data_IF_228988472176
#
_entry.id   IF_228988472176
#
_cell.length_a   1.000
_cell.length_b   1.000
_cell.length_c   1.000
_cell.angle_alpha   90.00
_cell.angle_beta   90.00
_cell.angle_gamma   90.00
#
_symmetry.space_group_name_H-M   'P 1'
#
loop_
_entity.id
_entity.type
_entity.pdbx_description
1 polymer ?
#
# COMPACT_ATOMS: atom_id res chain seq x y z
N UNK A 1 2.10 -20.82 -31.31
CA UNK A 1 2.23 -21.69 -29.83
C UNK A 1 1.34 -23.16 -30.11
N UNK A 2 2.45 -24.17 -29.24
CA UNK A 2 1.62 -25.30 -29.36
C UNK A 2 0.56 -25.44 -28.98
N UNK A 3 -0.16 -26.45 -29.63
CA UNK A 3 -1.92 -26.63 -29.21
C UNK A 3 -2.32 -27.43 -28.43
N UNK A 4 -1.04 -27.56 -27.14
CA UNK A 4 -1.40 -28.45 -26.54
C UNK A 4 -1.80 -27.64 -25.42
N UNK A 5 -3.53 -27.65 -25.14
CA UNK A 5 -3.62 -26.78 -23.49
C UNK A 5 -3.30 -28.00 -22.98
N UNK A 6 -2.87 -27.45 -21.48
CA UNK A 6 -3.02 -28.68 -20.48
C UNK A 6 -4.32 -29.14 -20.29
N UNK A 7 -4.72 -29.87 -19.95
CA UNK A 7 -5.67 -31.07 -19.04
C UNK A 7 -5.59 -30.78 -17.61
N UNK A 8 -6.69 -30.78 -16.71
CA UNK A 8 -6.51 -30.34 -15.75
C UNK A 8 -5.84 -31.51 -14.46
N UNK A 9 -5.83 -32.52 -15.38
CA UNK A 9 -4.70 -33.74 -14.58
C UNK A 9 -2.95 -33.31 -15.27
N UNK A 10 -3.01 -32.68 -16.35
CA UNK A 10 -1.56 -32.39 -16.38
C UNK A 10 -1.42 -31.46 -15.91
N UNK A 11 -2.17 -30.47 -15.17
CA UNK A 11 -1.79 -29.28 -14.34
C UNK A 11 -1.42 -29.89 -13.04
N UNK A 12 -2.22 -30.79 -12.45
CA UNK A 12 -1.66 -31.35 -10.93
C UNK A 12 -0.40 -32.02 -11.20
N UNK A 13 -0.09 -33.09 -12.56
CA UNK A 13 0.87 -33.53 -12.42
C UNK A 13 2.06 -32.47 -12.35
N UNK A 14 2.21 -31.63 -12.88
CA UNK A 14 2.99 -30.26 -13.61
C UNK A 14 3.50 -29.74 -11.86
N UNK A 15 2.08 -29.70 -11.17
CA UNK A 15 2.31 -29.13 -9.77
C UNK A 15 2.81 -29.91 -9.03
N UNK A 16 2.78 -31.28 -9.38
CA UNK A 16 3.67 -31.88 -8.14
C UNK A 16 4.84 -31.93 -8.41
N UNK A 17 5.90 -32.09 -9.96
CA UNK A 17 6.58 -32.13 -10.29
C UNK A 17 7.57 -30.67 -9.75
N UNK A 18 7.05 -29.79 -10.03
CA UNK A 18 7.14 -28.07 -9.74
C UNK A 18 7.47 -28.84 -7.86
N UNK A 19 6.45 -28.82 -7.28
CA UNK A 19 6.64 -29.17 -5.79
C UNK A 19 7.92 -30.24 -5.31
N UNK A 20 8.36 -30.69 -6.17
CA UNK A 20 9.25 -31.75 -5.93
C UNK A 20 10.37 -31.39 -5.55
N UNK A 21 10.43 -30.16 -6.72
CA UNK A 21 12.05 -29.47 -6.73
C UNK A 21 11.76 -27.95 -6.13
N UNK A 22 11.02 -27.61 -5.22
CA UNK A 22 11.12 -26.77 -4.07
C UNK A 22 11.95 -26.78 -3.29
N UNK A 23 12.61 -25.98 -2.35
CA UNK A 23 13.31 -26.29 -0.99
C UNK A 23 12.24 -26.32 -0.01
N UNK A 24 12.28 -27.31 0.67
CA UNK A 24 11.05 -27.97 1.69
C UNK A 24 10.97 -27.06 2.94
N UNK A 25 11.94 -26.81 3.16
CA UNK A 25 12.34 -25.46 4.36
C UNK A 25 11.63 -23.81 3.85
N UNK A 26 11.89 -23.99 2.68
CA UNK A 26 10.97 -22.73 2.31
C UNK A 26 9.43 -22.73 2.21
N UNK A 27 9.10 -23.65 1.66
CA UNK A 27 7.56 -23.94 1.28
C UNK A 27 7.28 -24.08 3.05
N UNK A 28 7.79 -25.28 4.09
CA UNK A 28 7.36 -24.59 5.42
C UNK A 28 7.24 -23.40 5.67
N UNK A 29 8.23 -22.22 5.51
CA UNK A 29 8.08 -20.99 6.07
C UNK A 29 7.44 -20.47 5.68
N UNK A 30 6.71 -20.73 4.29
CA UNK A 30 5.55 -20.09 3.70
C UNK A 30 4.60 -20.56 4.19
N UNK A 31 4.65 -21.78 4.52
CA UNK A 31 3.03 -22.29 5.46
C UNK A 31 2.81 -21.98 6.99
N UNK A 32 4.25 -21.44 7.40
CA UNK A 32 3.94 -21.35 8.92
C UNK A 32 4.15 -19.79 9.06
N UNK A 33 4.75 -18.93 8.15
CA UNK A 33 4.73 -17.42 8.41
C UNK A 33 3.42 -16.61 8.19
N UNK A 34 3.05 -15.26 8.58
CA UNK A 34 2.37 -14.84 7.77
C UNK A 34 2.84 -14.21 6.48
N UNK A 35 1.86 -14.26 5.55
CA UNK A 35 2.39 -13.37 4.21
C UNK A 35 2.39 -11.89 4.55
N UNK A 36 3.60 -11.19 3.88
CA UNK A 36 4.00 -9.87 4.12
C UNK A 36 4.33 -9.33 2.58
N UNK A 37 3.47 -9.03 2.00
CA UNK A 37 3.79 -8.77 0.46
C UNK A 37 4.00 -7.03 0.37
N UNK A 38 4.53 -6.36 -0.45
CA UNK A 38 5.15 -5.00 -0.71
C UNK A 38 4.36 -4.33 -1.70
N UNK A 39 3.73 -5.24 -2.58
CA UNK A 39 2.77 -5.32 -3.50
C UNK A 39 1.42 -5.67 -3.79
N UNK A 40 0.08 -4.70 -3.74
CA UNK A 40 -0.98 -4.96 -4.61
C UNK A 40 -0.68 -5.01 -6.36
N UNK A 41 -0.91 -6.11 -6.95
CA UNK A 41 -1.23 -5.73 -8.05
C UNK A 41 -2.77 -6.22 -8.80
N UNK A 42 -2.90 -5.07 -9.34
CA UNK A 42 -4.39 -5.19 -10.08
C UNK A 42 -4.51 -5.37 -11.31
N UNK A 43 -4.39 -6.52 -11.72
CA UNK A 43 -4.40 -6.89 -13.23
C UNK A 43 -5.26 -7.40 -13.81
N UNK A 44 -5.40 -8.01 -15.28
CA UNK A 44 -6.55 -8.43 -16.45
C UNK A 44 -6.51 -9.68 -16.04
N UNK A 45 -7.35 -10.50 -16.06
CA UNK A 45 -7.77 -11.93 -16.21
C UNK A 45 -7.07 -12.02 -17.55
N UNK A 46 -6.45 -11.60 -18.11
CA UNK A 46 -5.92 -12.24 -19.35
C UNK A 46 -4.74 -13.29 -19.19
N UNK A 47 -4.78 -14.33 -19.46
CA UNK A 47 -3.75 -15.54 -19.18
C UNK A 47 -2.39 -15.12 -19.63
N UNK A 48 -2.12 -14.15 -20.49
CA UNK A 48 -0.75 -13.69 -21.21
C UNK A 48 -0.26 -12.88 -20.47
N UNK A 49 -0.71 -12.59 -19.76
CA UNK A 49 -0.13 -11.44 -18.38
C UNK A 49 0.22 -12.09 -16.96
N UNK A 50 0.51 -13.09 -16.98
CA UNK A 50 0.94 -13.85 -15.48
C UNK A 50 1.83 -13.04 -14.69
N UNK A 51 1.98 -12.32 -13.26
CA UNK A 51 2.58 -11.01 -12.51
C UNK A 51 3.44 -11.66 -11.98
N UNK A 52 3.79 -12.29 -11.53
CA UNK A 52 4.58 -13.45 -10.94
C UNK A 52 5.27 -13.81 -12.17
N UNK A 53 5.44 -14.42 -13.27
CA UNK A 53 5.74 -14.65 -14.35
C UNK A 53 6.89 -13.71 -14.91
N UNK A 54 6.59 -12.22 -15.26
CA UNK A 54 6.90 -11.33 -16.06
C UNK A 54 7.25 -10.61 -15.29
N UNK A 55 7.37 -10.52 -14.17
CA UNK A 55 8.48 -9.88 -12.84
C UNK A 55 9.39 -10.63 -11.94
N UNK A 56 9.04 -11.86 -12.49
CA UNK A 56 9.84 -12.92 -11.82
C UNK A 56 10.18 -13.04 -10.10
N UNK A 57 8.77 -12.98 -9.75
CA UNK A 57 8.18 -12.49 -8.26
C UNK A 57 8.12 -14.24 -7.76
N UNK A 58 9.01 -13.91 -6.13
CA UNK A 58 8.42 -15.17 -5.45
C UNK A 58 7.13 -15.54 -4.86
N UNK A 59 7.14 -16.81 -4.48
CA UNK A 59 5.83 -17.09 -3.75
C UNK A 59 5.52 -15.60 -2.67
N UNK A 60 4.31 -15.15 -2.05
CA UNK A 60 4.34 -14.25 -1.43
C UNK A 60 5.12 -12.87 -1.70
N UNK A 61 5.56 -12.52 -2.91
CA UNK A 61 6.35 -11.01 -3.45
C UNK A 61 5.33 -10.50 -3.52
N UNK A 62 4.05 -10.91 -4.24
CA UNK A 62 2.70 -10.15 -4.52
C UNK A 62 1.56 -10.72 -4.12
N UNK A 63 0.96 -9.37 -3.73
CA UNK A 63 -0.41 -10.05 -3.16
C UNK A 63 -1.32 -9.20 -4.39
N UNK A 64 -2.18 -10.11 -5.45
CA UNK A 64 -2.65 -9.88 -6.98
C UNK A 64 -4.02 -9.94 -6.62
N UNK A 65 -5.06 -9.04 -7.71
CA UNK A 65 -6.36 -9.09 -7.88
C UNK A 65 -6.51 -9.29 -9.58
N UNK A 66 -6.90 -9.62 -10.45
CA UNK A 66 -7.99 -9.96 -11.35
C UNK A 66 -8.84 -9.82 -11.93
N UNK A 67 -9.38 -8.83 -12.95
CA UNK A 67 -10.92 -8.58 -13.39
C UNK A 67 -10.60 -8.25 -14.86
N UNK A 68 -11.64 -8.58 -15.91
CA UNK A 68 -11.30 -8.21 -16.69
C UNK A 68 -11.33 -6.43 -17.25
N UNK A 69 -10.11 -6.63 -18.00
CA UNK A 69 -9.57 -5.26 -18.10
C UNK A 69 -9.37 -3.73 -17.11
N UNK A 70 -8.60 -5.21 -16.22
CA UNK A 70 -8.12 -4.16 -14.90
C UNK A 70 -8.78 -2.87 -14.03
N UNK A 71 -9.92 -3.51 -14.23
CA UNK A 71 -10.93 -2.18 -14.03
C UNK A 71 -10.82 -1.77 -12.48
N UNK A 72 -11.04 -0.58 -11.65
CA UNK A 72 -11.61 -0.20 -10.78
C UNK A 72 -12.47 0.61 -10.53
N UNK A 73 -13.57 -0.13 -10.42
CA UNK A 73 -15.10 0.33 -9.87
C UNK A 73 -14.87 1.33 -8.59
N UNK A 74 -15.56 2.39 -8.12
CA UNK A 74 -15.64 3.04 -6.59
C UNK A 74 -16.26 2.16 -5.57
N UNK A 75 -17.52 1.82 -6.27
CA UNK A 75 -18.11 1.00 -5.23
C UNK A 75 -18.16 -0.34 -5.43
N UNK A 76 -17.11 -1.21 -6.21
CA UNK A 76 -17.14 -2.53 -6.24
C UNK A 76 -16.69 -3.17 -5.01
N UNK A 77 -17.24 -3.78 -4.36
CA UNK A 77 -17.10 -4.29 -3.16
C UNK A 77 -16.04 -5.36 -3.57
N UNK A 78 -15.50 -6.00 -4.36
CA UNK A 78 -14.01 -6.90 -4.77
C UNK A 78 -13.15 -5.95 -4.34
N UNK A 79 -13.27 -5.31 -5.45
CA UNK A 79 -11.64 -4.72 -6.19
C UNK A 79 -11.31 -3.49 -4.83
N UNK A 80 -12.54 -3.08 -3.80
CA UNK A 80 -12.40 -2.32 -2.27
C UNK A 80 -12.15 -3.27 -1.51
N UNK A 81 -12.60 -4.61 -1.47
CA UNK A 81 -12.24 -4.88 0.12
C UNK A 81 -10.74 -5.48 0.07
N UNK A 82 -10.36 -6.09 -1.49
CA UNK A 82 -8.50 -6.60 -1.87
C UNK A 82 -7.87 -4.85 -1.72
N UNK A 83 -8.16 -3.76 -1.95
CA UNK A 83 -7.17 -3.02 -1.94
C UNK A 83 -7.37 -2.28 -0.06
N UNK A 84 -8.29 -2.35 0.60
CA UNK A 84 -8.25 -2.14 1.99
C UNK A 84 -7.29 -3.28 2.55
N UNK A 85 -7.45 -4.66 2.03
CA UNK A 85 -6.82 -5.66 2.77
C UNK A 85 -5.87 -5.76 3.02
N UNK A 86 -5.03 -5.14 1.95
CA UNK A 86 -3.48 -4.90 0.89
C UNK A 86 -3.17 -4.18 1.89
N UNK A 87 -3.80 -2.60 1.86
CA UNK A 87 -3.41 -1.62 2.65
C UNK A 87 -3.49 -1.58 4.13
N UNK A 88 -4.13 -1.96 4.99
CA UNK A 88 -4.63 -2.06 6.00
C UNK A 88 -3.86 -3.57 6.90
N UNK A 89 -4.33 -4.58 6.41
CA UNK A 89 -3.87 -5.89 6.71
C UNK A 89 -2.61 -6.37 6.73
N UNK A 90 -2.11 -6.12 5.41
CA UNK A 90 -0.68 -6.38 5.09
C UNK A 90 -0.18 -5.44 5.12
N UNK A 91 -0.35 -4.08 4.86
CA UNK A 91 0.61 -2.83 4.54
C UNK A 91 1.42 -2.94 3.57
N UNK A 92 0.76 -3.06 2.16
CA UNK A 92 1.74 -3.18 1.47
C UNK A 92 1.98 -1.32 1.28
N UNK A 93 3.49 -1.34 0.11
CA UNK A 93 4.07 0.20 0.21
C UNK A 93 3.31 0.64 -1.39
N UNK A 94 3.37 -0.16 -2.33
CA UNK A 94 2.62 -0.12 -3.77
C UNK A 94 1.42 -0.78 -4.57
N UNK A 95 0.85 -0.07 -4.60
CA UNK A 95 -0.65 -0.60 -5.43
C UNK A 95 -0.27 -0.37 -6.86
N UNK A 96 -0.20 -1.45 -7.59
CA UNK A 96 -0.12 -1.12 -9.14
C UNK A 96 -1.32 -1.74 -9.91
N UNK A 97 -1.87 -1.10 -10.69
CA UNK A 97 -2.98 -1.15 -11.96
C UNK A 97 -2.11 -1.48 -13.12
N UNK A 98 -1.96 -2.35 -13.83
CA UNK A 98 -1.35 -2.90 -14.98
C UNK A 98 -2.58 -3.27 -15.91
N UNK A 99 -2.22 -2.63 -17.17
CA UNK A 99 -3.13 -3.12 -18.16
C UNK A 99 -2.03 -3.72 -19.21
N UNK A 100 -2.45 -4.00 -20.12
CA UNK A 100 -1.75 -4.64 -21.17
C UNK A 100 -2.06 -4.12 -23.11
N UNK A 101 -1.27 -4.31 -24.02
CA UNK A 101 -1.24 -3.51 -25.30
C UNK A 101 -2.35 -4.15 -26.08
N UNK A 102 -3.13 -5.61 -25.94
CA UNK A 102 -3.63 -5.76 -26.78
C UNK A 102 -5.06 -6.86 -25.66
N UNK A 103 -5.84 -5.52 -25.16
CA UNK A 103 -6.30 -6.12 -23.77
C UNK A 103 -8.07 -6.54 -24.82
N UNK A 104 -8.51 -7.97 -24.48
CA UNK A 104 -9.82 -8.68 -25.11
C UNK A 104 -10.78 -7.55 -24.37
N UNK A 105 -10.86 -7.34 -22.85
CA UNK A 105 -11.98 -6.06 -23.09
C UNK A 105 -11.92 -4.92 -23.45
N UNK A 106 -10.88 -4.30 -23.61
CA UNK A 106 -10.62 -2.99 -24.27
C UNK A 106 -11.17 -3.20 -25.78
N UNK A 107 -10.59 -4.44 -26.31
CA UNK A 107 -11.41 -4.17 -27.68
C UNK A 107 -12.45 -4.28 -27.56
N UNK A 108 -13.34 -5.74 -26.73
CA UNK A 108 -14.78 -5.35 -26.75
C UNK A 108 -15.39 -4.13 -26.30
N UNK A 109 -14.68 -3.36 -25.29
CA UNK A 109 -15.74 -2.20 -25.52
C UNK A 109 -15.25 -1.13 -26.85
N UNK A 110 -14.43 -1.36 -27.72
CA UNK A 110 -14.26 -0.19 -29.04
C UNK A 110 -15.50 -0.83 -29.73
N UNK A 111 -15.47 -2.32 -29.61
CA UNK A 111 -16.31 -3.00 -30.79
C UNK A 111 -18.09 -2.91 -29.87
N UNK A 112 -18.23 -2.46 -29.06
CA UNK A 112 -19.58 -2.67 -28.11
C UNK A 112 -20.69 -1.82 -28.81
N UNK A 113 -20.44 -0.58 -29.70
CA UNK A 113 -21.24 -0.15 -30.63
C UNK A 113 -21.83 -0.22 -31.72
N UNK A 114 -21.38 -1.30 -32.52
CA UNK A 114 -21.15 -2.32 -33.48
C UNK A 114 -21.80 -3.81 -32.93
N UNK A 115 -21.34 -3.96 -31.68
CA UNK A 115 -21.39 -5.70 -31.35
C UNK A 115 -21.83 -5.15 -29.83
N UNK A 116 -22.78 -4.78 -29.23
CA UNK A 116 -23.65 -4.67 -28.01
C UNK A 116 -23.10 -6.00 -27.10
N UNK A 117 -22.31 -6.05 -25.65
CA UNK A 117 -22.04 -6.74 -24.94
C UNK A 117 -23.59 -7.00 -24.20
N UNK A 118 -23.42 -8.23 -23.63
CA UNK A 118 -24.52 -8.74 -23.06
C UNK A 118 -24.24 -8.51 -21.47
N UNK A 119 -25.45 -8.90 -20.72
CA UNK A 119 -25.24 -8.48 -19.13
C UNK A 119 -24.61 -9.86 -18.38
N UNK A 120 -23.66 -9.83 -17.47
CA UNK A 120 -23.18 -8.72 -16.79
C UNK A 120 -22.17 -7.59 -17.09
N UNK A 121 -21.31 -8.50 -18.87
CA UNK A 121 -20.44 -7.95 -18.73
C UNK A 121 -20.20 -6.41 -19.35
N UNK A 122 -21.38 -6.06 -20.20
CA UNK A 122 -21.60 -4.72 -20.31
C UNK A 122 -21.75 -3.59 -19.37
N UNK A 123 -22.24 -3.78 -18.32
CA UNK A 123 -22.35 -3.40 -17.20
C UNK A 123 -21.10 -3.14 -16.21
N UNK A 124 -20.28 -4.62 -16.17
CA UNK A 124 -18.86 -3.84 -15.74
C UNK A 124 -17.79 -3.41 -16.74
N UNK A 125 -18.51 -3.70 -17.99
CA UNK A 125 -17.53 -2.42 -19.16
C UNK A 125 -17.68 -1.31 -19.18
N UNK A 126 -18.46 -0.83 -18.50
CA UNK A 126 -19.67 0.68 -18.92
C UNK A 126 -18.54 1.59 -18.80
N UNK A 127 -17.74 1.46 -18.02
CA UNK A 127 -17.16 3.09 -17.86
C UNK A 127 -16.02 2.86 -18.85
N UNK A 128 -15.33 1.59 -19.35
CA UNK A 128 -14.66 1.57 -20.42
C UNK A 128 -15.19 2.01 -22.10
N UNK A 129 -16.54 1.38 -22.46
CA UNK A 129 -17.00 1.60 -22.77
C UNK A 129 -17.49 3.03 -23.67
N UNK A 130 -17.94 3.97 -22.70
CA UNK A 130 -18.47 5.41 -22.59
C UNK A 130 -16.32 6.26 -23.03
N UNK A 131 -15.29 5.66 -22.31
CA UNK A 131 -14.11 6.08 -22.56
C UNK A 131 -13.35 5.64 -24.08
N UNK A 132 -13.77 4.48 -24.41
CA UNK A 132 -13.70 3.92 -26.40
C UNK A 132 -14.65 5.20 -26.99
N UNK A 133 -15.78 6.06 -26.61
CA UNK A 133 -16.12 6.62 -27.54
C UNK A 133 -14.85 8.35 -27.54
N UNK A 134 -14.10 8.65 -26.97
CA UNK A 134 -13.40 9.58 -26.73
C UNK A 134 -11.98 8.82 -26.97
N UNK A 135 -11.75 7.49 -26.78
CA UNK A 135 -10.68 7.30 -27.62
C UNK A 135 -10.55 6.21 -28.15
N UNK A 136 -11.11 5.94 -29.66
CA UNK A 136 -11.09 5.17 -30.86
C UNK A 136 -10.08 4.19 -31.29
N UNK A 137 -8.69 4.63 -30.72
CA UNK A 137 -7.94 3.64 -30.72
C UNK A 137 -7.23 2.61 -29.73
N UNK A 138 -6.98 1.49 -29.63
CA UNK A 138 -7.04 0.53 -28.55
C UNK A 138 -5.23 1.13 -28.13
N UNK A 139 -4.76 1.51 -28.42
CA UNK A 139 -3.42 1.75 -27.94
C UNK A 139 -3.86 2.94 -26.98
N UNK A 140 -4.52 3.98 -27.35
CA UNK A 140 -4.76 5.06 -26.75
C UNK A 140 -5.80 4.92 -25.30
N UNK A 141 -6.69 3.87 -25.80
CA UNK A 141 -7.30 3.43 -24.80
C UNK A 141 -7.27 2.80 -23.69
N UNK A 142 -6.40 1.83 -23.85
CA UNK A 142 -5.52 1.33 -22.98
C UNK A 142 -5.01 1.98 -22.02
N UNK A 143 -4.02 2.59 -22.56
CA UNK A 143 -3.38 3.83 -21.79
C UNK A 143 -4.31 4.54 -21.00
N UNK A 144 -5.56 5.03 -21.56
CA UNK A 144 -6.31 5.93 -20.56
C UNK A 144 -7.19 5.20 -19.79
N UNK A 145 -7.81 3.86 -20.17
CA UNK A 145 -8.30 3.05 -18.93
C UNK A 145 -7.38 2.69 -17.62
N UNK A 146 -5.53 2.88 -18.11
CA UNK A 146 -5.02 2.88 -16.58
C UNK A 146 -4.95 4.21 -15.51
N UNK A 147 -5.05 4.80 -16.27
CA UNK A 147 -4.74 6.45 -15.49
C UNK A 147 -6.47 6.45 -14.93
N UNK A 148 -7.12 6.38 -16.07
CA UNK A 148 -8.87 5.96 -15.21
C UNK A 148 -8.75 5.13 -13.80
N UNK A 149 -8.53 4.12 -13.38
CA UNK A 149 -8.40 3.14 -12.68
C UNK A 149 -7.53 2.98 -11.75
N UNK A 150 -6.01 4.47 -12.40
CA UNK A 150 -5.39 4.69 -11.03
C UNK A 150 -5.95 6.36 -10.50
N UNK A 151 -6.78 7.00 -10.60
CA UNK A 151 -7.99 7.49 -10.64
C UNK A 151 -8.46 7.70 -9.35
N UNK A 152 -9.39 6.43 -9.89
CA UNK A 152 -10.49 5.84 -9.32
C UNK A 152 -10.17 5.21 -7.92
N UNK A 153 -8.48 4.60 -7.87
CA UNK A 153 -8.28 4.34 -6.56
C UNK A 153 -7.82 5.37 -5.82
N UNK A 154 -7.36 6.59 -6.32
CA UNK A 154 -6.54 7.71 -5.69
C UNK A 154 -7.93 8.39 -4.69
N UNK A 155 -8.90 8.65 -5.65
CA UNK A 155 -10.43 8.49 -5.07
C UNK A 155 -10.77 7.83 -4.04
N UNK A 156 -10.67 6.91 -3.84
CA UNK A 156 -11.20 5.72 -2.42
C UNK A 156 -9.72 5.99 -1.56
N UNK A 157 -8.92 6.57 -1.62
CA UNK A 157 -7.79 6.49 -0.88
C UNK A 157 -7.79 8.31 -0.51
N UNK A 158 -8.53 9.03 -1.08
CA UNK A 158 -8.99 10.43 -0.55
C UNK A 158 -9.81 10.19 0.17
N UNK A 159 -11.01 9.34 -0.24
CA UNK A 159 -12.27 9.64 0.89
C UNK A 159 -11.82 9.12 2.24
N UNK A 160 -10.85 7.82 2.36
CA UNK A 160 -10.59 7.45 3.23
C UNK A 160 -9.47 7.87 4.23
N UNK A 161 -8.73 8.81 3.84
CA UNK A 161 -7.60 9.60 4.44
C UNK A 161 -5.94 8.53 4.08
N UNK A 162 -5.84 7.91 3.48
CA UNK A 162 -4.61 6.66 3.02
C UNK A 162 -4.17 7.32 2.09
N UNK A 163 -3.62 8.17 1.49
CA UNK A 163 -3.08 9.00 0.32
C UNK A 163 -1.74 9.03 0.92
N UNK A 164 -1.21 8.98 1.86
CA UNK A 164 0.20 9.35 2.50
C UNK A 164 0.84 7.51 2.76
N UNK A 165 -0.03 7.09 2.65
CA UNK A 165 0.69 5.82 2.69
C UNK A 165 1.10 4.57 1.81
N UNK A 166 0.66 4.62 0.91
CA UNK A 166 0.47 3.93 -0.66
C UNK A 166 1.27 4.61 -1.29
N UNK A 167 2.36 4.53 -2.74
CA UNK A 167 2.71 4.80 -3.73
C UNK A 167 1.29 4.17 -5.13
N UNK A 168 1.14 4.79 -5.89
CA UNK A 168 -0.47 4.07 -6.27
C UNK A 168 0.68 4.03 -7.92
N UNK A 169 0.82 3.37 -8.71
CA UNK A 169 1.26 3.09 -10.35
C UNK A 169 0.09 2.59 -11.17
N UNK A 170 0.49 3.18 -12.52
CA UNK A 170 -0.21 2.77 -13.85
C UNK A 170 0.83 2.18 -14.32
N UNK A 171 0.56 0.93 -14.66
CA UNK A 171 1.84 0.46 -15.41
C UNK A 171 0.66 -0.42 -16.82
N UNK A 172 1.92 -0.21 -17.97
CA UNK A 172 1.53 -0.61 -19.51
C UNK A 172 2.34 -2.00 -19.63
N UNK A 173 1.58 -3.37 -20.04
CA UNK A 173 2.74 -4.57 -20.21
C UNK A 173 2.35 -4.92 -21.98
N UNK A 174 3.38 -4.41 -22.30
CA UNK A 174 3.30 -4.34 -23.91
C UNK A 174 3.73 -5.84 -24.21
N UNK A 175 2.50 -6.83 -24.99
CA UNK A 175 2.76 -8.02 -25.10
C UNK A 175 3.60 -8.27 -26.20
N UNK A 176 4.29 -7.17 -27.06
CA UNK A 176 4.49 -7.27 -28.29
C UNK A 176 5.68 -7.61 -28.34
N UNK A 177 6.80 -7.24 -26.85
CA UNK A 177 8.31 -7.25 -26.48
C UNK A 177 8.55 -7.41 -25.50
N UNK A 178 7.48 -8.17 -24.01
CA UNK A 178 7.38 -8.64 -23.03
C UNK A 178 8.12 -7.40 -22.05
N UNK A 179 7.31 -6.29 -22.36
CA UNK A 179 8.45 -5.06 -21.44
C UNK A 179 7.27 -4.21 -20.74
N UNK A 180 7.13 -3.77 -19.19
CA UNK A 180 6.63 -2.95 -18.45
C UNK A 180 6.91 -1.51 -18.57
N UNK A 181 6.43 -0.67 -19.02
CA UNK A 181 6.10 0.37 -18.91
C UNK A 181 5.45 1.49 -17.93
N UNK A 182 6.00 2.28 -17.59
CA UNK A 182 5.07 3.70 -16.37
C UNK A 182 4.94 4.32 -16.94
N UNK A 183 3.26 4.46 -16.96
CA UNK A 183 2.57 5.59 -17.40
C UNK A 183 2.20 6.83 -16.62
N UNK A 184 2.33 6.41 -15.08
CA UNK A 184 1.53 7.33 -14.00
C UNK A 184 2.00 6.53 -12.69
N UNK A 185 2.62 7.63 -11.95
CA UNK A 185 2.90 7.41 -10.31
C UNK A 185 2.78 8.35 -9.77
N UNK A 186 1.41 7.82 -8.15
CA UNK A 186 1.78 8.74 -7.24
C UNK A 186 2.08 8.53 -6.02
N UNK A 187 3.55 9.29 -6.03
CA UNK A 187 3.99 8.70 -4.49
C UNK A 187 3.18 9.98 -3.71
N UNK A 188 3.15 8.81 -2.26
CA UNK A 188 2.49 9.54 -0.96
C UNK A 188 2.80 10.67 -0.99
N UNK A 189 1.60 11.47 -0.70
CA UNK A 189 1.72 12.67 -0.24
C UNK A 189 2.62 12.87 0.90
N UNK A 190 3.72 13.14 1.36
CA UNK A 190 3.75 13.30 3.07
C UNK A 190 3.01 15.03 3.92
N UNK A 191 1.77 13.85 4.29
CA UNK A 191 1.38 15.73 4.59
C UNK A 191 2.48 16.06 6.25
N UNK A 192 1.70 17.19 6.24
CA UNK A 192 2.33 18.47 6.61
C UNK A 192 2.79 17.76 8.61
N UNK A 193 2.04 16.93 8.69
CA UNK A 193 1.89 15.98 9.87
C UNK A 193 2.32 14.92 9.90
N UNK A 194 3.13 14.13 8.51
CA UNK A 194 4.52 13.01 8.69
C UNK A 194 5.50 13.78 8.66
N UNK A 195 5.93 15.16 8.04
CA UNK A 195 7.26 15.65 8.40
C UNK A 195 7.51 16.37 8.95
N UNK A 196 6.49 16.66 10.16
CA UNK A 196 6.65 17.58 11.09
C UNK A 196 7.14 16.34 12.55
N UNK A 197 6.61 14.83 12.58
CA UNK A 197 6.90 13.66 13.11
C UNK A 197 8.25 13.25 12.40
N UNK A 198 8.49 13.28 11.23
CA UNK A 198 9.77 13.33 11.08
C UNK A 198 11.06 14.05 11.34
N UNK A 199 10.56 15.38 11.15
CA UNK A 199 11.30 16.01 11.23
C UNK A 199 11.75 16.39 13.46
N UNK A 200 10.76 15.60 13.92
CA UNK A 200 11.08 16.11 15.69
C UNK A 200 11.65 14.60 15.89
N UNK A 201 11.34 13.12 15.24
CA UNK A 201 12.11 12.34 15.26
C UNK A 201 13.92 12.95 14.81
N UNK A 202 14.20 13.16 13.73
CA UNK A 202 15.39 13.88 13.49
C UNK A 202 16.28 14.87 14.71
N UNK A 203 15.30 15.78 14.81
CA UNK A 203 15.50 17.01 15.54
C UNK A 203 16.25 16.70 16.97
N UNK A 204 15.38 15.57 17.63
CA UNK A 204 15.82 14.60 18.62
C UNK A 204 16.56 13.40 18.63
N UNK A 205 17.21 13.53 17.16
CA UNK A 205 18.38 12.45 17.03
C UNK A 205 19.55 13.10 16.66
N UNK A 206 19.61 14.27 16.30
CA UNK A 206 20.44 15.46 15.79
C UNK A 206 21.06 16.89 16.68
N UNK A 207 20.08 16.82 17.83
CA UNK A 207 21.03 17.92 18.73
C UNK A 207 21.59 17.43 20.21
N UNK A 208 22.67 17.66 20.66
CA UNK A 208 23.31 17.02 21.59
C UNK A 208 22.95 18.57 22.98
N UNK A 209 22.45 19.53 22.61
CA UNK A 209 21.86 20.69 23.25
C UNK A 209 20.78 20.42 24.42
N UNK A 210 19.72 19.80 23.98
CA UNK A 210 18.64 19.38 25.18
C UNK A 210 19.17 18.83 26.41
N UNK A 211 20.49 18.34 26.79
CA UNK A 211 21.04 18.23 27.98
C UNK A 211 21.83 19.39 28.95
N UNK A 212 21.08 20.46 28.56
CA UNK A 212 21.73 21.67 28.98
C UNK A 212 20.75 22.37 30.31
N UNK A 213 19.84 21.68 30.65
CA UNK A 213 18.90 22.21 31.63
C UNK A 213 18.73 21.49 32.95
N UNK A 214 20.13 21.56 33.47
CA UNK A 214 20.35 20.76 34.14
C UNK A 214 20.74 21.53 35.57
N UNK A 215 20.50 22.66 36.27
CA UNK A 215 20.46 23.66 37.04
C UNK A 215 19.21 24.02 37.55
N UNK A 216 18.09 22.70 38.01
CA UNK A 216 17.08 22.78 39.17
C UNK A 216 16.65 21.77 40.06
N UNK A 217 17.41 21.41 41.12
CA UNK A 217 17.28 19.74 41.97
C UNK A 217 18.65 18.89 41.63
N UNK A 218 18.50 19.22 43.13
CA UNK A 218 20.15 18.36 43.82
C UNK A 218 20.44 17.14 43.31
N UNK A 219 20.75 15.84 43.43
CA UNK A 219 21.05 14.76 44.40
C UNK A 219 20.62 13.90 43.63
N UNK A 220 21.02 13.46 42.96
CA UNK A 220 21.52 11.31 42.54
C UNK A 220 20.30 11.27 41.84
N UNK A 221 20.16 10.73 40.53
CA UNK A 221 20.19 9.35 39.42
C UNK A 221 19.84 9.82 38.24
N UNK A 222 19.62 9.33 36.89
CA UNK A 222 20.36 9.21 35.96
C UNK A 222 18.83 10.06 35.29
N UNK A 223 19.57 11.25 33.97
CA UNK A 223 18.78 11.93 33.41
C UNK A 223 18.02 11.37 32.73
N UNK A 224 16.46 11.44 32.40
CA UNK A 224 15.40 11.15 31.65
C UNK A 224 14.88 12.70 31.53
N UNK A 225 14.76 13.15 30.30
CA UNK A 225 14.37 14.78 30.34
C UNK A 225 13.12 13.94 29.12
N UNK A 226 11.92 14.31 29.81
CA UNK A 226 10.82 13.75 28.58
C UNK A 226 10.40 15.26 28.79
N UNK A 227 9.76 15.11 27.23
CA UNK A 227 9.10 16.21 26.08
C UNK A 227 7.59 15.79 26.79
N UNK A 228 7.36 17.13 27.51
CA UNK A 228 6.32 17.13 28.36
C UNK A 228 5.25 17.93 27.61
N UNK A 229 3.58 17.25 27.26
CA UNK A 229 2.72 17.74 26.38
C UNK A 229 2.53 19.45 26.48
N UNK A 230 3.12 20.00 27.14
CA UNK A 230 2.98 21.57 27.72
C UNK A 230 4.25 22.21 26.52
N UNK A 231 5.42 21.00 26.73
CA UNK A 231 6.65 21.92 25.35
C UNK A 231 6.39 22.09 24.24
N UNK A 232 5.32 20.64 23.99
CA UNK A 232 5.21 20.12 22.60
C UNK A 232 3.39 21.37 22.15
N UNK A 233 2.79 21.70 22.94
CA UNK A 233 1.78 22.41 22.45
C UNK A 233 2.72 23.38 22.36
N UNK A 234 3.44 24.27 22.88
CA UNK A 234 4.50 25.51 22.34
C UNK A 234 4.87 25.73 21.02
N UNK A 235 5.60 24.31 21.23
CA UNK A 235 6.13 23.84 19.56
C UNK A 235 5.46 23.75 18.78
N UNK A 236 4.60 23.50 18.89
CA UNK A 236 3.03 23.17 17.37
C UNK A 236 2.56 24.43 17.43
N UNK A 237 2.36 25.59 18.57
CA UNK A 237 1.83 27.06 18.45
C UNK A 237 3.16 27.97 18.12
N UNK A 238 4.23 27.76 17.81
CA UNK A 238 5.54 28.01 17.20
C UNK A 238 5.58 27.50 15.61
N UNK A 239 5.66 26.17 15.08
CA UNK A 239 5.89 25.99 13.91
C UNK A 239 5.27 27.28 13.02
N UNK A 240 5.84 27.13 11.87
CA UNK A 240 4.93 27.79 10.56
C UNK A 240 4.16 26.49 10.22
N UNK A 241 3.48 25.55 10.55
CA UNK A 241 3.10 24.62 9.79
C UNK A 241 1.28 24.48 10.24
N UNK A 242 0.60 24.41 8.87
CA UNK A 242 -0.26 24.73 8.97
C UNK A 242 -1.53 23.32 9.23
N UNK A 243 -1.92 23.29 10.58
CA UNK A 243 -2.32 22.20 11.27
C UNK A 243 -3.87 22.31 11.67
N UNK A 244 -5.00 21.56 11.11
CA UNK A 244 -5.88 21.36 11.73
C UNK A 244 -5.95 21.52 13.25
N UNK A 245 -7.19 21.68 14.00
CA UNK A 245 -6.84 20.91 15.62
C UNK A 245 -6.70 20.23 15.85
N UNK A 246 -7.61 19.05 15.04
CA UNK A 246 -8.16 17.21 15.30
C UNK A 246 -6.25 16.71 14.84
N UNK A 247 -5.38 17.49 14.00
CA UNK A 247 -4.54 16.80 13.59
C UNK A 247 -3.21 17.53 14.71
N UNK A 248 -3.17 18.67 15.28
CA UNK A 248 -2.28 18.66 16.96
C UNK A 248 -2.61 18.14 17.90
N UNK A 249 -3.71 17.74 18.02
CA UNK A 249 -4.09 17.00 19.61
C UNK A 249 -3.91 15.41 19.24
N UNK A 250 -4.12 14.79 17.46
CA UNK A 250 -3.23 13.75 17.49
C UNK A 250 -1.67 13.47 17.60
N UNK A 251 -0.95 14.66 17.66
CA UNK A 251 0.65 14.77 17.58
C UNK A 251 0.67 14.94 19.25
N UNK A 252 -0.23 15.80 19.84
CA UNK A 252 0.00 15.85 21.14
C UNK A 252 -0.09 14.64 22.46
N UNK A 253 -1.51 13.43 21.62
CA UNK A 253 -1.39 12.43 22.23
C UNK A 253 -0.59 11.69 21.66
N UNK A 254 -0.13 11.13 20.38
CA UNK A 254 1.25 9.99 19.93
C UNK A 254 2.08 10.80 20.63
N UNK A 255 3.05 12.22 21.58
CA UNK A 255 4.16 12.49 22.40
C UNK A 255 3.42 11.87 23.48
N UNK A 256 2.95 12.19 24.16
CA UNK A 256 1.91 11.90 25.63
C UNK A 256 2.24 10.22 25.57
N UNK A 257 1.74 9.53 24.80
CA UNK A 257 2.06 8.18 24.07
C UNK A 257 3.37 7.44 24.67
N UNK A 258 3.76 8.11 23.89
CA UNK A 258 5.48 8.03 23.71
C UNK A 258 6.44 8.29 25.14
N UNK A 259 6.20 9.45 25.60
CA UNK A 259 6.32 9.64 26.91
C UNK A 259 6.08 8.93 27.78
N UNK A 260 4.63 8.40 27.87
CA UNK A 260 4.66 7.44 28.95
C UNK A 260 5.06 6.14 28.64
N UNK A 261 5.73 5.53 27.88
CA UNK A 261 6.08 4.87 27.55
C UNK A 261 7.36 4.12 27.70
N UNK A 262 7.87 5.00 28.34
CA UNK A 262 9.65 4.79 28.58
C UNK A 262 9.52 3.48 29.79
N UNK A 263 9.60 2.64 29.21
CA UNK A 263 9.82 0.95 29.95
C UNK A 263 11.43 1.56 30.20
N UNK A 264 12.16 1.10 31.32
CA UNK A 264 12.98 0.92 32.54
C UNK A 264 13.89 0.18 31.67
N UNK A 265 14.77 0.50 29.86
CA UNK A 265 15.81 -0.31 29.23
C UNK A 265 17.25 -0.52 30.43
N UNK A 266 17.70 -1.28 31.23
CA UNK A 266 19.09 -0.79 31.27
C UNK A 266 20.07 -0.58 30.30
N UNK A 267 20.63 0.36 30.79
CA UNK A 267 21.90 1.04 29.92
C UNK A 267 22.53 -0.25 28.42
N UNK A 268 22.34 0.45 27.47
CA UNK A 268 23.39 0.18 26.21
C UNK A 268 22.61 -0.90 25.57
N UNK A 269 20.96 -0.32 25.00
CA UNK A 269 20.51 -0.96 23.69
C UNK A 269 19.49 0.48 23.04
N UNK A 270 20.09 1.04 22.12
CA UNK A 270 19.50 2.16 21.08
C UNK A 270 17.59 1.06 20.44
N UNK A 271 16.81 1.08 21.36
CA UNK A 271 15.26 0.55 20.62
C UNK A 271 14.79 1.53 19.67
N UNK A 272 15.15 1.76 18.55
CA UNK A 272 14.20 2.42 17.49
C UNK A 272 13.31 1.99 16.89
N UNK A 273 11.91 2.76 17.63
CA UNK A 273 11.09 2.64 17.14
C UNK A 273 10.39 2.90 16.07
N UNK A 274 10.03 1.97 15.34
CA UNK A 274 9.35 2.56 13.63
C UNK A 274 7.85 2.55 14.70
N UNK A 275 7.14 3.47 14.21
CA UNK A 275 5.87 3.72 14.70
C UNK A 275 5.31 3.69 13.21
N UNK A 276 4.47 2.14 13.36
CA UNK A 276 3.41 2.20 12.45
C UNK A 276 1.76 2.30 13.32
N UNK A 277 1.55 3.44 12.92
CA UNK A 277 0.02 3.51 13.28
C UNK A 277 -0.92 2.75 12.10
N UNK A 278 -0.97 1.28 13.05
CA UNK A 278 -2.07 0.11 12.83
C UNK A 278 -3.29 0.97 13.12
N UNK A 279 -4.39 1.54 12.04
CA UNK A 279 -5.35 1.79 12.47
C UNK A 279 -6.33 0.59 12.14
N UNK A 280 -6.39 0.26 13.78
CA UNK A 280 -7.42 -0.91 13.66
C UNK A 280 -9.14 -0.39 13.77
N UNK A 281 -9.43 -0.46 12.52
CA UNK A 281 -10.88 0.31 12.90
C UNK A 281 -11.53 -0.60 13.44
N UNK A 282 -12.30 -0.50 14.43
CA UNK A 282 -13.15 -1.40 15.62
C UNK A 282 -14.36 -0.49 15.36
N UNK A 283 -15.58 -0.14 14.92
CA UNK A 283 -16.59 0.69 14.71
C UNK A 283 -17.39 0.84 15.88
N UNK A 284 -17.19 0.22 16.86
CA UNK A 284 -17.32 0.42 18.19
C UNK A 284 -16.97 0.71 19.34
N UNK A 285 -15.65 1.16 19.26
CA UNK A 285 -14.77 2.32 20.07
C UNK A 285 -15.08 4.07 19.82
N UNK A 286 -15.02 5.02 20.52
CA UNK A 286 -14.99 5.95 20.15
C UNK A 286 -14.04 7.20 20.28
N UNK A 287 -12.99 6.32 20.52
CA UNK A 287 -11.45 6.98 19.95
C UNK A 287 -10.51 5.82 19.38
N UNK A 288 -9.71 6.20 18.42
CA UNK A 288 -8.75 5.36 18.03
C UNK A 288 -7.54 4.81 18.57
N UNK A 289 -7.40 3.35 19.15
CA UNK A 289 -6.08 3.05 19.52
C UNK A 289 -4.79 2.94 18.71
N UNK A 290 -4.37 3.70 19.06
CA UNK A 290 -2.68 3.50 18.44
C UNK A 290 -2.02 1.94 19.34
N UNK A 291 -1.56 1.25 18.85
CA UNK A 291 -1.27 -0.24 19.15
C UNK A 291 0.93 -0.04 18.69
N UNK A 292 0.88 0.27 20.14
CA UNK A 292 2.77 0.19 20.09
C UNK A 292 2.95 -1.00 20.35
N UNK A 293 4.02 -1.83 19.80
CA UNK A 293 4.29 -3.16 20.03
C UNK A 293 5.52 -3.39 18.93
N UNK A 294 6.80 -3.87 20.14
CA UNK A 294 7.99 -3.71 19.91
C UNK A 294 8.47 -4.92 18.32
N UNK A 295 8.48 -4.26 17.60
CA UNK A 295 9.41 -4.47 16.47
C UNK A 295 10.64 -5.43 17.28
N UNK A 296 10.94 -6.73 16.82
CA UNK A 296 12.44 -7.47 17.22
C UNK A 296 13.26 -6.80 17.83
N UNK A 297 13.36 -8.02 19.05
CA UNK A 297 14.98 -8.06 19.51
C UNK A 297 15.75 -8.58 18.69
N UNK A 298 16.65 -8.12 17.72
CA UNK A 298 17.57 -8.72 17.37
C UNK A 298 18.96 -8.76 18.99
N UNK A 299 19.33 -9.93 18.88
CA UNK A 299 20.65 -10.15 19.58
C UNK A 299 21.73 -9.77 18.89
#
# INVERSE_FOLDING_TARGET
MPDHHPSPLELLRNNAQWAANQDPRRLKRIAEEPQTPQILWIGCSDSRVPESVITRSNLGDVFTHRNIANQVHVDDIDTTSVLFYAIDHLSVKHVIVAGHSRCGGAIAALEAKENPLEPPLDEWLEPLIELAEEHPKLEDLVEANIRAQVANIMEILQDHELTDIVTVHGWLYHLEDGRLHVLEEHEPHESQVGRFIHSIIITLSVEPRIQGLTSLTGTGTGISQVLNAETMTTLLASSSFDMSDHQKVLVISLVELLGGSMLQVPSRRIVIFELYARRHWDRTLPVPRLLVGPLYTKE
#
